data_IF_339501825319
#
_entry.id   IF_339501825319
#
_cell.length_a   1.000
_cell.length_b   1.000
_cell.length_c   1.000
_cell.angle_alpha   90.00
_cell.angle_beta   90.00
_cell.angle_gamma   90.00
#
_symmetry.space_group_name_H-M   'P 1'
#
loop_
_entity.id
_entity.type
_entity.pdbx_description
1 polymer ?
#
# COMPACT_ATOMS: atom_id res chain seq x y z
N UNK A 1 -67.21 -55.63 10.79
CA UNK A 1 -66.52 -55.08 9.61
C UNK A 1 -66.28 -53.60 10.06
N UNK A 2 -65.37 -53.38 10.44
CA UNK A 2 -64.37 -51.61 10.32
C UNK A 2 -63.28 -51.96 11.72
N UNK A 3 -62.35 -52.04 11.56
CA UNK A 3 -60.99 -51.83 12.00
C UNK A 3 -59.49 -52.37 11.31
N UNK A 4 -59.18 -51.39 10.23
CA UNK A 4 -58.02 -51.70 9.77
C UNK A 4 -57.35 -50.21 8.86
N UNK A 5 -57.52 -49.42 9.39
CA UNK A 5 -56.95 -47.81 8.47
C UNK A 5 -56.44 -46.54 9.88
N UNK A 6 -55.53 -46.87 10.10
CA UNK A 6 -55.27 -45.69 11.07
C UNK A 6 -53.39 -45.80 11.22
N UNK A 7 -52.75 -46.76 10.76
CA UNK A 7 -51.23 -46.68 10.80
C UNK A 7 -50.19 -46.17 9.42
N UNK A 8 -51.06 -45.50 8.77
CA UNK A 8 -50.27 -44.95 7.24
C UNK A 8 -49.75 -43.81 7.50
N UNK A 9 -50.32 -42.97 8.40
CA UNK A 9 -49.69 -41.62 9.05
C UNK A 9 -48.95 -40.51 9.74
N UNK A 10 -48.05 -42.04 10.00
CA UNK A 10 -46.68 -41.41 10.81
C UNK A 10 -45.87 -41.53 10.33
N UNK A 11 -45.45 -42.52 9.45
CA UNK A 11 -43.91 -42.93 8.70
C UNK A 11 -43.64 -41.87 7.82
N UNK A 12 -43.75 -41.10 7.37
CA UNK A 12 -43.72 -39.80 6.32
C UNK A 12 -42.86 -39.11 6.88
N UNK A 13 -43.03 -38.52 8.02
CA UNK A 13 -42.03 -37.39 8.60
C UNK A 13 -41.43 -37.56 8.79
N UNK A 14 -40.86 -38.76 9.56
CA UNK A 14 -39.78 -39.25 10.22
C UNK A 14 -38.38 -39.48 9.20
N UNK A 15 -38.97 -39.51 7.96
CA UNK A 15 -37.81 -39.82 6.78
C UNK A 15 -37.14 -38.59 6.09
N UNK A 16 -38.16 -37.31 6.09
CA UNK A 16 -37.86 -36.08 5.76
C UNK A 16 -37.03 -35.55 6.72
N UNK A 17 -36.79 -35.87 8.19
CA UNK A 17 -35.99 -35.30 9.00
C UNK A 17 -34.82 -35.86 9.19
N UNK A 18 -34.36 -37.37 8.25
CA UNK A 18 -32.60 -37.48 8.13
C UNK A 18 -31.94 -37.31 7.05
N UNK A 19 -32.64 -36.56 5.94
CA UNK A 19 -31.88 -36.29 4.50
C UNK A 19 -31.19 -34.73 5.06
N UNK A 20 -31.99 -33.98 5.67
CA UNK A 20 -31.15 -32.52 6.49
C UNK A 20 -29.78 -32.55 6.67
N UNK A 21 -29.49 -33.79 7.54
CA UNK A 21 -28.37 -33.88 8.48
C UNK A 21 -27.15 -34.28 7.70
N UNK A 22 -27.68 -34.79 6.34
CA UNK A 22 -26.21 -34.95 5.29
C UNK A 22 -25.23 -34.37 4.47
N UNK A 23 -25.20 -32.87 4.59
CA UNK A 23 -24.45 -31.99 3.53
C UNK A 23 -24.04 -31.32 4.71
N UNK A 24 -22.90 -32.25 5.74
CA UNK A 24 -22.04 -31.05 5.95
C UNK A 24 -20.88 -31.38 4.66
N UNK A 25 -21.04 -29.75 4.11
CA UNK A 25 -20.16 -29.29 3.23
C UNK A 25 -18.87 -29.58 3.80
N UNK A 26 -17.99 -30.39 3.54
CA UNK A 26 -16.46 -30.73 4.09
C UNK A 26 -15.79 -29.49 3.51
N UNK A 27 -15.62 -28.29 4.22
CA UNK A 27 -14.40 -27.61 3.56
C UNK A 27 -13.47 -27.99 3.01
N UNK A 28 -13.33 -28.24 1.84
CA UNK A 28 -11.74 -28.75 1.17
C UNK A 28 -10.76 -28.25 1.60
N UNK A 29 -10.03 -29.47 2.80
CA UNK A 29 -8.95 -28.78 3.32
C UNK A 29 -8.10 -27.75 1.93
N UNK A 30 -7.81 -26.77 2.12
CA UNK A 30 -6.63 -25.91 1.42
C UNK A 30 -5.63 -26.72 0.84
N UNK A 31 -5.35 -26.59 -0.24
CA UNK A 31 -4.09 -27.46 -1.12
C UNK A 31 -3.30 -26.90 -0.71
N UNK A 32 -2.37 -27.16 0.72
CA UNK A 32 -0.95 -26.47 1.33
C UNK A 32 0.21 -26.74 0.22
N UNK A 33 0.15 -27.44 -1.22
CA UNK A 33 0.96 -27.30 -2.08
C UNK A 33 1.20 -25.89 -2.73
N UNK A 34 0.21 -24.71 -2.84
CA UNK A 34 0.62 -23.58 -3.53
C UNK A 34 1.76 -22.70 -2.52
N UNK A 35 2.34 -21.77 -3.28
CA UNK A 35 3.17 -21.63 -2.38
C UNK A 35 3.60 -20.07 -3.16
N UNK A 36 3.84 -19.28 -2.42
CA UNK A 36 3.81 -17.45 -3.02
C UNK A 36 4.87 -17.01 -1.67
N UNK A 37 6.41 -16.80 -2.57
CA UNK A 37 7.22 -15.58 -2.14
C UNK A 37 7.37 -14.21 -2.54
N UNK A 38 7.15 -13.48 -1.32
CA UNK A 38 6.68 -12.00 -1.40
C UNK A 38 8.13 -11.04 -0.93
N UNK A 39 8.60 -10.26 -1.22
CA UNK A 39 9.84 -9.63 -1.33
C UNK A 39 9.62 -8.45 -0.84
N UNK A 40 9.27 -7.65 0.18
CA UNK A 40 9.15 -6.33 0.42
C UNK A 40 10.38 -5.96 0.98
N UNK A 41 10.07 -4.37 1.08
CA UNK A 41 11.30 -3.61 1.72
C UNK A 41 10.61 -2.78 2.82
N UNK A 42 9.54 -3.17 3.04
CA UNK A 42 8.82 -2.71 4.69
C UNK A 42 7.84 -3.52 5.12
N UNK A 43 7.59 -4.49 5.47
CA UNK A 43 7.02 -4.95 6.33
C UNK A 43 6.71 -4.72 7.68
N UNK A 44 5.22 -4.77 8.11
CA UNK A 44 4.54 -4.19 9.54
C UNK A 44 4.41 -5.89 10.42
N UNK A 45 3.86 -5.63 11.18
CA UNK A 45 3.32 -6.55 11.91
C UNK A 45 2.04 -6.55 11.93
N UNK A 46 1.39 -5.42 12.01
CA UNK A 46 0.02 -5.63 11.11
C UNK A 46 -0.66 -6.17 9.89
N UNK A 47 0.71 -6.19 8.37
CA UNK A 47 0.86 -6.69 7.73
C UNK A 47 0.47 -8.40 7.89
N UNK A 48 1.26 -9.06 8.91
CA UNK A 48 1.08 -10.16 8.99
C UNK A 48 0.03 -10.97 9.40
N UNK A 49 -1.12 -9.36 10.33
CA UNK A 49 -2.30 -10.18 9.93
C UNK A 49 -3.12 -10.96 8.19
N UNK A 50 -2.89 -9.85 7.86
CA UNK A 50 -3.18 -9.62 6.22
C UNK A 50 -2.73 -11.10 5.52
N UNK A 51 -1.65 -11.71 5.56
CA UNK A 51 -0.78 -12.36 5.61
C UNK A 51 -1.42 -13.93 5.51
N UNK A 52 -1.61 -13.87 6.91
CA UNK A 52 -2.50 -14.94 7.60
C UNK A 52 -3.77 -15.41 7.53
N UNK A 53 -4.28 -14.02 6.96
CA UNK A 53 -6.15 -14.51 6.34
C UNK A 53 -5.77 -14.63 4.69
N UNK A 54 -5.10 -14.06 4.27
CA UNK A 54 -4.70 -14.94 3.31
C UNK A 54 -4.59 -16.30 2.91
N UNK A 55 -3.34 -17.05 3.31
CA UNK A 55 -3.03 -17.97 3.17
C UNK A 55 -4.14 -19.04 3.96
N UNK A 56 -4.62 -18.29 4.85
CA UNK A 56 -5.99 -19.52 5.43
C UNK A 56 -7.21 -19.51 4.20
N UNK A 57 -7.63 -18.74 3.64
CA UNK A 57 -8.87 -18.09 3.06
C UNK A 57 -8.56 -19.48 1.45
N UNK A 58 -7.14 -19.16 1.32
CA UNK A 58 -6.43 -19.74 -0.22
C UNK A 58 -5.71 -20.98 0.06
N UNK A 59 -5.50 -21.25 0.94
CA UNK A 59 -4.05 -22.36 0.65
C UNK A 59 -3.33 -22.14 0.57
N UNK A 60 -2.89 -20.71 0.18
CA UNK A 60 -1.23 -20.54 -0.67
C UNK A 60 -0.34 -20.01 0.66
N UNK A 61 0.75 -20.93 0.47
CA UNK A 61 1.50 -20.79 2.01
C UNK A 61 2.36 -19.53 1.43
N UNK A 62 2.48 -18.31 2.42
CA UNK A 62 3.34 -17.33 1.62
C UNK A 62 4.42 -17.39 2.65
N UNK A 63 5.39 -17.21 2.07
CA UNK A 63 6.82 -16.73 2.26
C UNK A 63 7.41 -15.43 2.50
N UNK A 64 7.72 -14.81 3.13
CA UNK A 64 8.18 -13.28 3.00
C UNK A 64 9.47 -13.34 3.18
N UNK A 65 9.94 -12.26 2.66
CA UNK A 65 11.51 -12.27 2.78
C UNK A 65 11.43 -10.24 2.46
N UNK A 66 11.78 -9.83 4.69
CA UNK A 66 12.43 -8.61 4.34
C UNK A 66 13.38 -8.13 3.98
N UNK A 67 13.23 -7.61 2.71
CA UNK A 67 14.68 -7.04 2.06
C UNK A 67 14.70 -5.61 1.73
N UNK A 68 15.52 -4.82 1.62
CA UNK A 68 15.30 -3.49 1.04
C UNK A 68 15.59 -3.53 -0.77
N UNK A 69 15.03 -2.66 -1.47
CA UNK A 69 14.61 -2.39 -2.63
C UNK A 69 16.80 -2.96 -3.11
N UNK A 70 17.69 -2.41 -2.68
CA UNK A 70 18.64 -2.85 -3.28
C UNK A 70 19.24 -3.98 -3.06
N UNK A 71 19.08 -4.70 -1.65
CA UNK A 71 19.19 -6.28 -1.39
C UNK A 71 17.97 -7.06 -2.73
N UNK A 72 16.77 -6.58 -2.78
CA UNK A 72 15.67 -7.22 -3.61
C UNK A 72 16.52 -7.36 -5.41
N UNK A 73 17.26 -5.73 -5.37
CA UNK A 73 17.84 -5.64 -6.95
C UNK A 73 18.93 -6.57 -7.08
N UNK A 74 20.00 -7.00 -6.22
CA UNK A 74 20.95 -7.77 -6.12
C UNK A 74 20.47 -9.28 -5.94
N UNK A 75 19.37 -9.73 -5.17
CA UNK A 75 19.03 -11.00 -5.38
C UNK A 75 18.50 -11.46 -6.58
N UNK A 76 17.42 -10.52 -7.38
CA UNK A 76 16.64 -10.50 -8.48
C UNK A 76 18.08 -10.83 -9.89
N UNK A 77 18.76 -9.89 -9.71
CA UNK A 77 20.25 -9.83 -10.92
C UNK A 77 21.01 -11.53 -10.60
N UNK A 78 21.43 -11.75 -9.43
CA UNK A 78 21.93 -12.76 -8.59
C UNK A 78 21.47 -14.53 -9.32
N UNK A 79 20.10 -14.21 -8.94
CA UNK A 79 18.90 -15.76 -9.42
C UNK A 79 18.68 -15.84 -10.75
N UNK A 80 18.43 -14.59 -11.76
CA UNK A 80 17.95 -14.43 -12.81
C UNK A 80 16.81 -14.92 -13.18
N UNK A 81 16.29 -16.01 -13.91
CA UNK A 81 15.37 -16.97 -14.22
C UNK A 81 14.85 -17.41 -13.32
N UNK A 82 16.05 -18.00 -12.36
CA UNK A 82 15.60 -19.10 -11.26
C UNK A 82 15.51 -18.40 -9.92
N UNK A 83 14.88 -16.85 -10.17
CA UNK A 83 14.44 -16.38 -9.05
C UNK A 83 13.51 -17.10 -8.13
N UNK A 84 14.03 -17.11 -6.72
CA UNK A 84 13.30 -17.36 -5.43
C UNK A 84 12.29 -16.43 -4.96
N UNK A 85 12.14 -15.56 -5.99
CA UNK A 85 11.16 -14.42 -5.25
C UNK A 85 10.17 -14.30 -6.63
N UNK A 86 8.71 -14.41 -6.14
CA UNK A 86 7.79 -14.68 -7.48
C UNK A 86 6.97 -13.03 -7.05
N UNK A 87 7.02 -12.59 -6.43
CA UNK A 87 6.34 -10.80 -6.22
C UNK A 87 7.08 -10.24 -5.24
N UNK A 88 6.83 -8.43 -5.87
CA UNK A 88 7.33 -7.88 -4.97
C UNK A 88 6.75 -6.61 -4.50
N UNK A 89 6.75 -6.33 -3.36
CA UNK A 89 5.57 -4.90 -2.69
C UNK A 89 6.76 -4.11 -2.28
N UNK A 90 6.76 -2.75 -2.65
CA UNK A 90 7.38 -1.93 -2.37
C UNK A 90 6.69 -0.86 -1.90
N UNK A 91 6.78 0.36 -0.82
CA UNK A 91 6.08 1.10 -0.28
C UNK A 91 6.38 2.63 -0.55
N UNK A 92 7.59 2.79 -1.83
CA UNK A 92 7.71 4.15 -2.03
C UNK A 92 8.05 3.60 -3.73
N UNK A 93 8.32 4.68 -4.37
CA UNK A 93 8.67 5.12 -5.86
C UNK A 93 9.96 5.20 -6.76
N UNK A 94 10.84 5.48 -4.87
CA UNK A 94 11.80 5.25 -4.91
C UNK A 94 12.56 3.80 -4.71
N UNK A 95 12.34 3.18 -4.13
CA UNK A 95 12.15 1.49 -4.15
C UNK A 95 12.05 1.26 -5.87
N UNK A 96 10.64 1.30 -6.24
CA UNK A 96 10.36 0.90 -8.09
C UNK A 96 11.61 1.29 -8.28
N UNK A 97 12.31 2.56 -8.56
CA UNK A 97 13.06 3.08 -9.32
C UNK A 97 14.40 2.48 -9.17
N UNK A 98 14.81 2.06 -7.75
CA UNK A 98 16.08 1.20 -7.48
C UNK A 98 15.85 -0.50 -8.28
N UNK A 99 14.83 -0.68 -8.36
CA UNK A 99 14.15 -1.84 -9.09
C UNK A 99 13.77 -2.36 -10.53
N UNK A 100 14.23 -0.52 -11.14
CA UNK A 100 13.60 -0.57 -12.74
C UNK A 100 14.70 -1.16 -13.38
N UNK A 101 15.56 -1.82 -13.21
CA UNK A 101 16.76 -2.38 -14.27
C UNK A 101 16.54 -4.07 -13.98
N UNK A 102 15.61 -4.72 -12.96
CA UNK A 102 15.11 -5.69 -13.41
C UNK A 102 14.04 -6.45 -14.30
N UNK A 103 13.98 -7.78 -14.59
CA UNK A 103 13.06 -8.27 -14.98
C UNK A 103 11.29 -8.54 -14.38
N UNK A 104 10.52 -7.60 -14.64
CA UNK A 104 8.82 -7.97 -14.39
C UNK A 104 7.93 -8.08 -15.12
N UNK A 105 7.20 -9.21 -14.92
CA UNK A 105 6.49 -9.69 -15.92
C UNK A 105 5.15 -8.43 -16.38
N UNK A 106 4.69 -8.64 -17.37
CA UNK A 106 4.00 -7.96 -17.95
C UNK A 106 2.54 -8.62 -17.63
N UNK A 107 1.35 -8.20 -16.90
CA UNK A 107 0.19 -8.69 -16.51
C UNK A 107 -0.63 -8.00 -17.61
N UNK A 108 -1.87 -9.04 -18.11
CA UNK A 108 -2.74 -8.84 -18.71
C UNK A 108 -3.98 -7.80 -17.98
N UNK A 109 -4.00 -6.96 -19.34
CA UNK A 109 -4.84 -5.78 -19.12
C UNK A 109 -6.31 -6.38 -18.66
N UNK A 110 -7.08 -7.18 -19.11
CA UNK A 110 -7.99 -7.91 -18.68
C UNK A 110 -8.44 -8.25 -17.34
N UNK A 111 -7.28 -8.99 -17.08
CA UNK A 111 -6.81 -9.81 -15.46
C UNK A 111 -7.31 -8.11 -14.62
N UNK A 112 -6.37 -7.43 -15.03
CA UNK A 112 -6.23 -5.78 -14.28
C UNK A 112 -7.84 -5.45 -14.07
N UNK A 113 -8.19 -5.47 -15.19
CA UNK A 113 -9.36 -4.33 -15.17
C UNK A 113 -11.19 -5.38 -14.27
N UNK A 114 -10.97 -6.80 -13.97
CA UNK A 114 -12.18 -7.23 -13.71
C UNK A 114 -11.64 -8.07 -12.27
N UNK A 115 -10.36 -8.45 -12.14
CA UNK A 115 -9.56 -9.24 -10.96
C UNK A 115 -9.07 -7.88 -10.14
N UNK A 116 -8.68 -6.95 -10.10
CA UNK A 116 -7.91 -6.27 -9.71
C UNK A 116 -8.34 -4.76 -9.66
N UNK A 117 -9.86 -4.41 -9.72
CA UNK A 117 -10.00 -3.05 -9.60
C UNK A 117 -9.49 -2.13 -9.12
N UNK A 118 -8.78 -2.23 -7.69
CA UNK A 118 -8.32 -1.00 -6.68
C UNK A 118 -6.80 -0.48 -7.50
N UNK A 119 -5.95 -1.62 -8.17
CA UNK A 119 -5.03 -1.58 -8.77
C UNK A 119 -4.41 -0.90 -9.79
N UNK A 120 -3.98 -0.07 -10.43
CA UNK A 120 -3.68 0.80 -11.60
C UNK A 120 -2.26 0.17 -12.08
N UNK A 121 -1.98 -0.50 -13.12
CA UNK A 121 -0.94 -0.43 -13.94
C UNK A 121 -0.20 1.13 -14.52
N UNK A 122 1.05 0.93 -14.19
CA UNK A 122 1.99 1.80 -14.86
C UNK A 122 3.17 1.22 -15.06
N UNK A 123 3.96 1.78 -15.81
CA UNK A 123 5.35 1.79 -16.73
C UNK A 123 5.24 0.34 -17.78
N UNK A 124 3.79 0.16 -18.61
CA UNK A 124 3.32 -0.83 -19.31
C UNK A 124 3.13 -2.24 -18.94
N UNK A 125 2.31 -1.70 -17.62
CA UNK A 125 1.63 -3.06 -16.48
C UNK A 125 2.31 -3.95 -16.51
N UNK A 126 3.92 -3.52 -15.87
CA UNK A 126 4.98 -4.58 -15.25
C UNK A 126 4.87 -3.92 -13.71
N UNK A 127 4.01 -2.74 -13.46
CA UNK A 127 3.93 -2.13 -11.79
C UNK A 127 2.78 -1.81 -11.79
N UNK A 128 2.28 -2.35 -10.50
CA UNK A 128 0.89 -2.12 -10.14
C UNK A 128 1.08 -1.08 -8.84
N UNK A 129 0.06 0.19 -8.80
CA UNK A 129 0.14 0.88 -8.10
C UNK A 129 -1.31 0.50 -6.74
N UNK A 130 -0.61 0.13 -5.50
CA UNK A 130 -1.29 -0.67 -4.58
C UNK A 130 -2.71 0.52 -3.72
N UNK A 131 -2.06 1.77 -3.68
CA UNK A 131 -2.28 2.54 -2.68
C UNK A 131 -1.10 4.00 -2.93
N UNK A 132 -1.51 5.22 -2.49
CA UNK A 132 -1.18 6.17 -2.49
C UNK A 132 -1.14 7.19 -0.76
N UNK A 133 -0.34 7.21 -0.66
CA UNK A 133 0.57 7.54 0.79
C UNK A 133 0.93 9.31 0.30
N UNK A 134 -0.32 9.88 0.88
CA UNK A 134 -0.15 12.17 1.03
C UNK A 134 0.98 12.17 1.91
N UNK A 135 1.37 13.08 0.94
CA UNK A 135 2.16 13.55 2.24
C UNK A 135 1.88 15.36 2.67
N UNK A 136 1.82 14.79 4.20
CA UNK A 136 0.59 15.85 4.88
C UNK A 136 1.57 16.52 6.07
N UNK A 137 1.04 17.58 6.13
CA UNK A 137 1.30 18.76 7.24
C UNK A 137 0.49 18.38 8.96
N UNK A 138 1.37 18.45 9.85
CA UNK A 138 0.78 17.93 11.02
C UNK A 138 1.53 19.20 11.86
N UNK A 139 0.58 20.17 12.44
CA UNK A 139 0.64 20.94 13.45
C UNK A 139 0.47 21.12 14.80
N UNK A 140 0.81 22.01 15.63
CA UNK A 140 0.40 22.44 16.82
C UNK A 140 -0.29 24.05 16.40
N UNK A 141 -1.78 24.11 16.76
CA UNK A 141 -2.65 25.31 16.07
C UNK A 141 -1.75 26.58 16.88
N UNK A 142 -0.95 26.77 18.14
CA UNK A 142 -0.11 27.97 18.65
C UNK A 142 1.11 28.32 17.76
N UNK A 143 0.82 27.85 16.58
CA UNK A 143 2.20 28.66 15.35
C UNK A 143 1.58 29.48 14.84
N UNK A 144 1.90 30.38 14.96
CA UNK A 144 1.24 31.38 13.95
C UNK A 144 1.91 31.88 12.54
N UNK A 145 2.79 31.09 12.14
CA UNK A 145 3.17 30.60 11.10
C UNK A 145 3.23 29.49 10.31
N UNK A 146 1.98 28.50 9.90
CA UNK A 146 2.10 27.09 10.03
C UNK A 146 2.06 28.02 8.01
N UNK A 147 2.88 26.95 7.07
CA UNK A 147 2.64 26.68 5.46
C UNK A 147 1.43 26.04 5.25
N UNK A 148 0.83 26.44 4.45
CA UNK A 148 -0.70 26.68 3.84
C UNK A 148 -0.85 25.18 2.55
N UNK A 149 0.74 25.49 1.74
CA UNK A 149 0.99 24.56 0.66
C UNK A 149 2.23 24.16 0.50
N UNK A 150 2.62 23.73 -0.33
CA UNK A 150 4.12 22.77 -0.11
C UNK A 150 5.59 24.08 -1.09
N UNK A 151 4.63 25.03 -1.49
CA UNK A 151 5.46 26.38 -2.03
C UNK A 151 6.03 26.94 -0.64
N UNK A 152 5.46 27.25 0.74
CA UNK A 152 5.61 27.73 1.78
C UNK A 152 6.86 27.10 2.10
N UNK A 153 6.99 25.55 2.00
CA UNK A 153 8.29 24.91 2.65
C UNK A 153 9.78 25.56 2.69
N UNK A 154 9.74 26.11 1.67
CA UNK A 154 11.06 26.58 0.67
C UNK A 154 11.51 28.43 1.18
N UNK A 155 9.90 28.57 2.07
CA UNK A 155 10.40 30.27 2.57
C UNK A 155 10.83 29.99 4.17
N UNK A 156 11.10 31.23 4.56
CA UNK A 156 11.54 31.04 6.14
C UNK A 156 10.70 31.22 7.08
N UNK A 157 10.85 29.45 6.96
CA UNK A 157 9.66 28.80 7.96
C UNK A 157 10.54 27.25 8.35
N UNK A 158 10.89 27.27 9.60
CA UNK A 158 11.30 25.67 9.88
C UNK A 158 10.42 24.58 9.96
N UNK A 159 10.63 23.72 9.79
CA UNK A 159 9.65 22.42 9.40
C UNK A 159 10.56 21.10 9.81
N UNK A 160 9.87 20.25 10.57
CA UNK A 160 10.44 18.89 11.10
C UNK A 160 10.03 17.58 10.09
N UNK A 161 11.11 16.52 9.86
CA UNK A 161 10.67 15.55 9.03
C UNK A 161 11.29 14.44 10.30
N UNK A 162 10.73 13.21 9.92
CA UNK A 162 11.20 11.90 10.67
C UNK A 162 12.63 11.17 9.69
N UNK A 163 12.70 11.97 8.56
CA UNK A 163 13.66 10.83 7.35
C UNK A 163 14.25 11.63 6.37
N UNK A 164 15.13 10.71 6.32
CA UNK A 164 16.38 11.04 5.26
C UNK A 164 15.58 11.72 4.21
N UNK A 165 16.34 12.54 3.17
CA UNK A 165 16.03 13.37 1.63
C UNK A 165 15.40 12.19 1.30
N UNK A 166 15.98 11.01 1.37
CA UNK A 166 15.77 9.71 0.32
C UNK A 166 13.76 10.01 0.31
N UNK A 167 13.46 9.80 1.34
CA UNK A 167 11.96 9.69 1.32
C UNK A 167 11.27 11.28 0.82
N UNK A 168 11.72 12.28 0.52
CA UNK A 168 10.99 13.25 0.10
C UNK A 168 11.66 13.64 -1.13
N UNK A 169 12.57 12.41 -1.78
CA UNK A 169 12.76 12.36 -3.50
C UNK A 169 11.20 12.15 -4.46
N UNK A 170 10.41 11.70 -3.73
CA UNK A 170 8.70 11.83 -4.62
C UNK A 170 8.34 13.00 -4.46
N UNK A 171 8.05 13.72 -3.05
CA UNK A 171 7.58 15.15 -2.99
C UNK A 171 8.49 15.83 -3.39
N UNK A 172 9.55 15.72 -3.99
CA UNK A 172 10.98 16.74 -4.52
C UNK A 172 10.71 16.70 -6.55
N UNK A 173 10.10 15.38 -6.73
CA UNK A 173 10.24 15.03 -8.09
C UNK A 173 8.64 15.46 -8.44
N UNK A 174 7.67 15.63 -7.43
CA UNK A 174 6.34 15.86 -8.05
C UNK A 174 6.53 17.39 -8.16
N UNK A 175 7.54 18.09 -7.43
CA UNK A 175 7.41 19.32 -7.55
C UNK A 175 8.07 20.37 -8.65
N UNK A 176 8.97 19.47 -8.73
CA UNK A 176 9.98 19.64 -10.28
C UNK A 176 9.25 19.49 -11.60
N UNK A 177 8.27 18.46 -11.54
CA UNK A 177 7.07 18.25 -12.51
C UNK A 177 6.60 19.18 -12.90
N UNK A 178 6.57 20.53 -12.19
CA UNK A 178 5.61 21.87 -11.88
C UNK A 178 5.38 23.20 -12.26
N UNK A 179 6.49 23.36 -12.18
CA UNK A 179 7.97 24.48 -12.01
C UNK A 179 9.10 24.26 -12.26
N UNK A 180 9.36 25.67 -13.55
CA UNK A 180 10.59 26.14 -13.72
C UNK A 180 11.34 26.58 -12.86
N UNK A 181 11.17 27.36 -11.45
CA UNK A 181 12.00 27.49 -10.34
C UNK A 181 12.37 26.46 -9.32
N UNK A 182 12.59 24.99 -9.50
CA UNK A 182 12.22 24.04 -9.10
C UNK A 182 13.71 24.31 -8.15
N UNK A 183 14.95 24.53 -8.43
CA UNK A 183 16.27 24.89 -7.71
C UNK A 183 16.07 25.69 -6.55
N UNK A 184 15.74 27.03 -6.91
CA UNK A 184 15.63 27.96 -5.80
C UNK A 184 14.73 26.96 -4.61
N UNK A 185 13.78 26.60 -5.11
CA UNK A 185 12.59 26.14 -3.93
C UNK A 185 13.44 24.90 -3.39
N UNK A 186 13.87 23.97 -4.38
CA UNK A 186 14.94 22.69 -3.42
C UNK A 186 15.72 23.14 -2.23
N UNK A 187 16.38 23.86 -2.80
CA UNK A 187 17.46 24.94 -1.87
C UNK A 187 16.92 25.05 -0.48
N UNK A 188 15.97 26.33 -0.65
CA UNK A 188 14.96 26.75 0.84
C UNK A 188 14.06 25.11 1.17
N UNK A 189 13.51 24.51 0.29
CA UNK A 189 13.22 23.20 1.49
C UNK A 189 14.19 22.31 2.53
N UNK A 190 15.39 21.75 1.22
CA UNK A 190 16.84 21.49 2.12
C UNK A 190 16.84 21.86 3.31
N UNK A 191 17.15 23.22 3.60
CA UNK A 191 17.80 24.31 4.07
C UNK A 191 16.99 24.22 5.43
N UNK A 192 15.31 24.56 4.78
CA UNK A 192 14.98 24.50 6.12
C UNK A 192 13.96 22.98 6.94
N UNK A 193 14.78 22.28 6.49
CA UNK A 193 14.34 21.17 6.95
C UNK A 193 15.28 20.69 7.99
N UNK A 194 14.73 20.62 8.93
CA UNK A 194 15.28 19.75 10.77
C UNK A 194 15.01 18.21 10.82
N UNK A 195 16.16 17.54 9.87
CA UNK A 195 15.83 16.00 10.33
C UNK A 195 15.91 15.94 11.55
N UNK A 196 15.09 14.87 12.04
CA UNK A 196 15.84 13.89 13.54
C UNK A 196 15.16 12.61 13.29
N UNK A 197 16.29 12.36 14.59
CA UNK A 197 16.02 10.76 14.43
C UNK A 197 14.49 9.67 15.23
N UNK A 198 14.34 9.35 14.85
CA UNK A 198 12.78 8.92 15.64
C UNK A 198 12.99 8.36 16.57
N UNK A 199 14.05 7.94 16.99
CA UNK A 199 14.42 6.43 17.78
C UNK A 199 14.46 8.01 19.25
N UNK A 200 15.47 8.81 18.80
CA UNK A 200 15.52 9.61 20.43
C UNK A 200 15.39 10.80 20.59
N UNK A 201 14.45 11.65 19.09
CA UNK A 201 13.77 13.02 19.28
C UNK A 201 12.54 12.91 19.63
N UNK A 202 11.69 13.69 20.82
CA UNK A 202 10.39 13.32 20.79
C UNK A 202 9.81 14.16 19.41
N UNK A 203 8.83 13.44 18.96
CA UNK A 203 8.48 14.05 17.24
C UNK A 203 6.56 14.62 18.26
N UNK A 204 6.45 14.67 19.40
CA UNK A 204 5.57 15.55 19.74
C UNK A 204 5.54 16.63 19.96
N UNK A 205 7.47 17.44 20.15
CA UNK A 205 7.97 18.36 20.74
C UNK A 205 7.97 19.28 19.66
N UNK A 206 7.37 18.51 18.49
CA UNK A 206 7.81 19.57 17.12
C UNK A 206 6.40 20.41 16.68
N UNK A 207 6.60 21.45 16.49
CA UNK A 207 5.59 22.35 16.21
C UNK A 207 4.68 22.13 14.72
N UNK A 208 5.74 22.02 13.48
CA UNK A 208 5.33 21.61 12.40
C UNK A 208 6.12 20.68 11.76
N UNK A 209 5.45 19.64 11.18
CA UNK A 209 5.89 18.25 10.36
C UNK A 209 5.34 18.22 9.42
N UNK A 210 6.20 17.97 8.49
CA UNK A 210 6.17 17.30 6.72
C UNK A 210 6.40 15.69 7.04
N UNK A 211 5.19 14.96 6.68
CA UNK A 211 5.80 13.53 6.44
C UNK A 211 4.17 12.89 5.80
N UNK A 212 4.55 11.50 5.62
CA UNK A 212 3.81 10.73 4.95
C UNK A 212 2.14 10.68 6.02
N UNK A 213 1.39 10.45 5.02
CA UNK A 213 0.30 10.08 6.40
C UNK A 213 0.27 8.75 6.92
N UNK A 214 0.55 7.59 6.85
CA UNK A 214 0.81 6.66 6.89
C UNK A 214 1.76 6.60 8.09
N UNK A 215 2.74 7.78 8.05
CA UNK A 215 3.79 7.55 9.22
C UNK A 215 3.28 8.38 10.59
N UNK A 216 2.22 8.80 9.85
CA UNK A 216 1.43 10.02 11.64
C UNK A 216 0.10 8.61 12.40
N UNK A 217 -0.44 7.76 11.04
CA UNK A 217 -1.38 7.15 11.44
C UNK A 217 -0.51 5.84 12.69
N UNK A 218 0.59 5.98 11.82
CA UNK A 218 1.24 4.39 13.19
C UNK A 218 1.92 5.20 13.87
N UNK A 219 2.02 6.36 14.23
CA UNK A 219 2.63 7.33 15.54
C UNK A 219 1.56 7.13 16.15
N UNK A 220 1.33 6.61 17.40
CA UNK A 220 0.10 6.85 18.34
C UNK A 220 0.47 7.85 18.76
N UNK A 221 1.53 8.63 19.24
CA UNK A 221 1.94 9.97 20.11
C UNK A 221 1.54 11.17 19.03
N UNK A 222 1.55 11.16 18.12
CA UNK A 222 1.35 11.83 16.93
C UNK A 222 -0.33 12.07 16.44
N UNK A 223 -0.68 11.00 16.01
CA UNK A 223 -2.14 10.43 15.76
C UNK A 223 -3.70 10.90 17.20
N UNK A 224 -2.55 10.03 18.16
CA UNK A 224 -3.78 10.57 19.55
C UNK A 224 -3.37 11.96 20.59
N UNK A 225 -2.43 12.81 19.86
CA UNK A 225 -2.35 14.18 20.14
C UNK A 225 -3.81 14.75 19.67
N UNK A 226 -4.89 15.40 20.88
CA UNK A 226 -5.81 16.16 20.26
C UNK A 226 -5.39 17.16 20.50
N UNK A 227 -3.98 18.12 20.49
CA UNK A 227 -3.72 19.16 20.02
C UNK A 227 -2.96 19.69 18.88
N UNK A 228 -2.86 18.36 18.08
CA UNK A 228 -1.99 18.50 16.98
C UNK A 228 -3.70 18.62 15.69
N UNK A 229 -2.91 19.07 14.78
CA UNK A 229 -3.95 19.18 13.51
C UNK A 229 -3.59 18.32 12.22
N UNK A 230 -4.10 18.28 11.75
CA UNK A 230 -3.36 16.80 10.31
C UNK A 230 -4.41 17.40 9.31
N UNK A 231 -2.94 18.45 8.04
CA UNK A 231 -3.40 18.99 7.14
C UNK A 231 -3.31 18.65 5.63
N UNK A 232 -4.14 18.29 4.62
CA UNK A 232 -3.38 17.93 3.50
C UNK A 232 -3.06 19.26 2.93
N UNK A 233 -1.96 19.65 2.65
CA UNK A 233 -1.80 20.62 1.96
C UNK A 233 -2.17 20.22 0.17
N UNK A 234 -2.96 21.45 -0.43
CA UNK A 234 -3.12 21.33 -1.13
C UNK A 234 -2.12 22.21 -2.61
N UNK A 235 -1.74 21.65 -3.23
CA UNK A 235 -0.95 22.55 -4.43
C UNK A 235 -1.86 22.45 -6.27
N UNK A 236 -1.82 23.73 -6.56
CA UNK A 236 -2.17 24.44 -7.94
C UNK A 236 -4.19 24.23 -7.50
N UNK A 237 -4.46 24.65 -6.11
CA UNK A 237 -6.10 24.94 -5.80
C UNK A 237 -6.50 23.66 -5.11
N UNK A 238 -6.18 22.18 -6.10
CA UNK A 238 -6.90 21.25 -5.69
C UNK A 238 -6.30 19.87 -4.70
N UNK A 239 -5.33 19.13 -5.21
CA UNK A 239 -4.26 18.04 -4.57
C UNK A 239 -3.21 18.29 -3.85
N UNK A 240 -3.04 17.17 -3.14
CA UNK A 240 -1.64 17.06 -2.55
C UNK A 240 -0.81 16.17 -3.15
N UNK A 241 0.34 16.29 -3.17
CA UNK A 241 1.47 15.03 -3.59
C UNK A 241 1.57 13.47 -2.91
N UNK A 242 1.90 12.64 -3.23
CA UNK A 242 1.74 11.34 -2.24
C UNK A 242 2.55 10.38 -3.29
N UNK A 243 3.19 9.47 -2.07
CA UNK A 243 4.28 8.62 -2.49
C UNK A 243 3.45 6.72 -2.89
N UNK A 244 3.94 6.30 -3.79
CA UNK A 244 2.71 4.83 -3.87
C UNK A 244 3.35 3.68 -3.55
N UNK A 245 2.74 2.97 -3.23
CA UNK A 245 2.86 1.38 -2.88
C UNK A 245 2.42 1.01 -4.23
N UNK A 246 3.62 -0.01 -4.15
CA UNK A 246 3.42 -0.68 -5.27
C UNK A 246 3.83 -2.02 -5.43
N UNK A 247 2.86 -3.21 -6.25
CA UNK A 247 3.83 -4.44 -6.68
C UNK A 247 4.17 -4.56 -8.23
N UNK A 248 5.19 -5.67 -8.26
CA UNK A 248 5.59 -6.54 -9.38
C UNK A 248 5.53 -7.36 -9.64
N UNK A 249 5.10 -8.61 -10.28
CA UNK A 249 5.74 -9.84 -10.76
C UNK A 249 6.87 -9.75 -10.77
N UNK A 250 7.68 -10.65 -10.70
CA UNK A 250 8.78 -11.26 -11.04
C UNK A 250 8.66 -12.14 -12.51
N UNK A 251 9.57 -10.98 -13.29
CA UNK A 251 9.14 -12.64 -14.94
C UNK A 251 9.80 -13.94 -14.20
N UNK A 252 9.31 -14.81 -14.99
CA UNK A 252 8.99 -16.18 -15.01
C UNK A 252 9.06 -16.97 -13.99
N UNK A 253 7.94 -15.89 -12.75
CA UNK A 253 7.92 -16.14 -11.52
C UNK A 253 7.08 -17.29 -11.04
N UNK A 254 8.06 -18.76 -10.38
CA UNK A 254 7.69 -19.80 -10.25
C UNK A 254 6.14 -20.42 -9.55
N UNK A 255 5.67 -19.30 -9.04
CA UNK A 255 4.39 -19.53 -8.51
C UNK A 255 3.93 -18.19 -9.01
N UNK A 256 3.60 -18.29 -10.12
CA UNK A 256 2.77 -17.02 -11.11
C UNK A 256 1.20 -16.87 -10.62
N UNK A 257 0.58 -18.26 -10.23
CA UNK A 257 -0.85 -18.24 -10.68
C UNK A 257 -1.17 -17.37 -8.73
N UNK A 258 -0.38 -18.19 -7.75
CA UNK A 258 -0.60 -18.29 -6.47
C UNK A 258 -0.09 -15.89 -6.43
N UNK A 259 0.58 -15.48 -7.08
CA UNK A 259 1.06 -14.12 -7.22
C UNK A 259 -0.47 -13.45 -7.70
N UNK A 260 -0.57 -13.78 -8.72
CA UNK A 260 -2.14 -13.09 -9.36
C UNK A 260 -3.06 -13.31 -8.33
N UNK A 261 -3.17 -14.55 -7.64
CA UNK A 261 -4.32 -14.66 -6.84
C UNK A 261 -4.02 -13.72 -5.49
N UNK A 262 -2.99 -13.62 -4.86
CA UNK A 262 -2.54 -12.93 -3.87
C UNK A 262 -3.10 -11.32 -4.55
N UNK A 263 -2.82 -10.58 -5.59
CA UNK A 263 -3.29 -9.32 -6.17
C UNK A 263 -4.74 -9.38 -5.96
N UNK A 264 -5.23 -10.41 -6.65
CA UNK A 264 -6.67 -10.50 -6.36
C UNK A 264 -7.40 -9.93 -4.70
N UNK A 265 -6.42 -10.89 -4.20
CA UNK A 265 -7.25 -10.84 -2.25
C UNK A 265 -6.82 -9.49 -1.88
N UNK A 266 -5.38 -8.45 -2.30
CA UNK A 266 -5.47 -7.86 -1.88
C UNK A 266 -6.15 -6.53 -2.68
N UNK A 267 -6.15 -7.10 -4.01
CA UNK A 267 -7.59 -5.67 -4.25
C UNK A 267 -8.54 -5.50 -3.66
N UNK A 268 -9.23 -6.67 -3.68
CA UNK A 268 -10.38 -6.52 -2.62
C UNK A 268 -10.24 -6.39 -0.98
N UNK A 269 -9.28 -6.43 -0.28
CA UNK A 269 -8.75 -6.07 0.82
C UNK A 269 -8.48 -4.33 0.87
N UNK A 270 -7.75 -4.11 0.33
CA UNK A 270 -7.64 -2.58 0.18
C UNK A 270 -8.96 -1.60 -0.30
N UNK A 271 -9.84 -1.80 -0.75
CA UNK A 271 -11.19 -1.50 -0.70
C UNK A 271 -11.77 -1.68 0.73
N UNK A 272 -11.76 -2.43 1.57
CA UNK A 272 -11.89 -2.14 2.66
C UNK A 272 -11.77 -1.09 3.76
N UNK A 273 -12.85 -0.36 4.75
CA UNK A 273 -12.92 0.85 5.29
C UNK A 273 -11.87 0.21 6.30
N UNK A 274 -11.24 -0.75 6.69
CA UNK A 274 -9.99 -0.84 7.65
C UNK A 274 -8.98 -0.63 7.22
N UNK A 275 -8.56 -0.65 5.86
CA UNK A 275 -7.78 -0.86 5.01
C UNK A 275 -6.89 0.66 5.40
N UNK A 276 -7.40 1.85 5.24
CA UNK A 276 -7.33 3.14 5.21
C UNK A 276 -7.16 3.86 6.35
N UNK A 277 -7.99 3.06 7.35
CA UNK A 277 -7.45 3.16 9.16
C UNK A 277 -5.94 2.50 9.65
N UNK A 278 -6.17 1.09 8.99
CA UNK A 278 -5.04 0.78 9.53
C UNK A 278 -3.38 0.86 9.18
N UNK A 279 -3.70 1.58 7.71
CA UNK A 279 -2.29 1.54 6.89
C UNK A 279 -1.98 3.00 6.64
N UNK A 280 -3.11 4.14 6.85
CA UNK A 280 -2.99 5.28 6.66
C UNK A 280 -2.96 5.75 4.93
N UNK A 281 -3.21 4.45 3.78
CA UNK A 281 -3.04 4.32 2.66
C UNK A 281 -4.23 4.48 1.93
N UNK A 282 -4.18 5.05 0.93
CA UNK A 282 -5.77 5.66 -0.21
C UNK A 282 -5.49 4.62 -1.18
N UNK A 283 -6.79 3.30 -1.27
CA UNK A 283 -6.65 2.76 -2.88
C UNK A 283 -6.06 3.67 -4.15
N UNK A 284 -6.07 3.65 -5.20
CA UNK A 284 -5.75 4.26 -6.46
C UNK A 284 -7.51 4.59 -6.94
N UNK A 285 -8.30 3.32 -7.04
CA UNK A 285 -9.28 3.28 -7.70
C UNK A 285 -10.18 3.66 -5.66
N UNK A 286 -10.94 4.39 -5.47
CA UNK A 286 -11.84 4.16 -3.87
C UNK A 286 -13.04 5.08 -3.74
N UNK A 287 -14.20 4.20 -3.63
CA UNK A 287 -15.39 4.57 -3.61
C UNK A 287 -15.50 6.22 -2.30
N UNK A 288 -14.50 5.70 -1.48
CA UNK A 288 -14.57 6.63 -0.48
C UNK A 288 -14.04 7.85 -0.84
N UNK A 289 -14.12 8.90 0.41
CA UNK A 289 -14.02 10.23 0.18
C UNK A 289 -12.32 9.99 0.10
N UNK A 290 -11.36 10.16 -1.12
CA UNK A 290 -10.17 10.60 -0.64
C UNK A 290 -9.74 11.69 -0.72
N UNK A 291 -8.45 12.53 -0.29
CA UNK A 291 -8.00 13.94 -0.65
C UNK A 291 -7.64 13.72 -2.31
N UNK A 292 -7.83 14.74 -2.89
CA UNK A 292 -7.34 14.81 -3.90
C UNK A 292 -5.92 14.65 -4.17
N UNK A 293 -6.10 14.08 -5.22
CA UNK A 293 -4.28 13.83 -5.19
C UNK A 293 -3.70 14.35 -6.52
N UNK A 294 -2.45 14.58 -7.17
CA UNK A 294 -2.54 15.54 -8.12
C UNK A 294 -1.86 14.09 -8.85
N UNK A 295 -2.43 14.20 -10.02
CA UNK A 295 -2.17 13.36 -11.22
C UNK A 295 -1.44 13.50 -11.96
N UNK A 296 -0.03 13.32 -11.35
CA UNK A 296 1.34 13.34 -12.50
C UNK A 296 1.62 11.62 -12.97
N UNK A 297 1.84 11.94 -14.39
CA UNK A 297 2.09 10.64 -15.59
C UNK A 297 3.56 10.33 -14.61
N UNK A 298 3.36 8.75 -14.31
CA UNK A 298 4.34 8.49 -12.96
C UNK A 298 5.77 7.97 -13.65
N UNK A 299 5.80 7.95 -15.12
CA UNK A 299 7.01 8.24 -15.94
C UNK A 299 7.95 9.53 -15.94
N UNK A 300 6.72 10.73 -15.95
CA UNK A 300 7.67 11.74 -15.76
C UNK A 300 8.24 12.00 -14.14
N UNK A 301 7.53 11.48 -13.39
CA UNK A 301 8.22 11.26 -11.80
C UNK A 301 8.62 10.55 -11.62
N UNK A 302 9.13 9.66 -11.91
CA UNK A 302 9.99 9.09 -12.16
C UNK A 302 11.44 9.26 -12.73
N UNK A 303 11.37 9.84 -13.96
CA UNK A 303 12.30 10.86 -14.64
C UNK A 303 13.18 11.72 -13.56
N UNK A 304 12.07 12.35 -12.85
CA UNK A 304 12.30 13.62 -12.23
C UNK A 304 13.42 13.30 -10.78
N UNK A 305 13.07 12.24 -10.50
CA UNK A 305 13.69 11.49 -9.36
C UNK A 305 15.02 11.84 -9.28
N UNK A 306 15.77 11.41 -10.05
CA UNK A 306 17.53 11.97 -10.18
C UNK A 306 17.63 12.73 -9.94
N UNK A 307 18.66 12.65 -8.53
CA UNK A 307 19.60 13.56 -7.89
C UNK A 307 20.88 14.03 -8.66
#
# INVERSE_FOLDING_TARGET
MARAMVYSKFLLPLFLGFVLVACKIEEAKPDISKKLVLASDFLEAKDTVLFKRFSKKTGVRLKILNLNASQIAKKLKKEGYNSSIDLVFVKSLNSVKTLDKTKFQKLDANFLREKTPSLKAFKNATWLVAGLDPYVFSYIPDSTNAAKNYSDLSKNFSWASPQSNDEFSVLLAHRGSHSKNDAKWKKGFIKNNVAFNSENDSVQNRQFLVIKHSFFIKNKSLSQNKKRVLFFPKEKKTACYADRWCFAVVDQAKNYESAETFLVYYSKWSLSKNFKKQHGVFPKIDKLKNPKILNIKEEVLLKNMSF
#
